data_IF_708633584364
#
_entry.id   IF_708633584364
#
_cell.length_a   1.000
_cell.length_b   1.000
_cell.length_c   1.000
_cell.angle_alpha   90.00
_cell.angle_beta   90.00
_cell.angle_gamma   90.00
#
_symmetry.space_group_name_H-M   'P 1'
#
loop_
_entity.id
_entity.type
_entity.pdbx_description
1 polymer ?
#
# COMPACT_ATOMS: atom_id res chain seq x y z
N UNK A 1 49.02 -81.19 -41.61
CA UNK A 1 48.72 -80.98 -40.18
C UNK A 1 48.55 -80.07 -40.05
N UNK A 2 47.32 -78.99 -39.64
CA UNK A 2 47.20 -77.96 -38.63
C UNK A 2 47.31 -77.58 -37.62
N UNK A 3 48.48 -76.84 -37.00
CA UNK A 3 48.63 -76.98 -35.75
C UNK A 3 47.82 -75.56 -34.98
N UNK A 4 46.91 -76.19 -34.23
CA UNK A 4 45.82 -74.94 -33.74
C UNK A 4 47.02 -74.34 -32.05
N UNK A 5 46.91 -73.37 -32.12
CA UNK A 5 47.75 -72.44 -30.70
C UNK A 5 46.59 -71.76 -30.13
N UNK A 6 46.04 -72.58 -28.83
CA UNK A 6 45.43 -71.87 -27.94
C UNK A 6 46.14 -70.50 -27.23
N UNK A 7 46.06 -69.43 -27.35
CA UNK A 7 46.56 -68.54 -26.10
C UNK A 7 45.28 -68.13 -25.52
N UNK A 8 45.72 -68.62 -23.78
CA UNK A 8 44.65 -67.40 -22.99
C UNK A 8 45.83 -66.08 -22.26
N UNK A 9 45.20 -65.00 -22.88
CA UNK A 9 45.57 -63.73 -22.36
C UNK A 9 44.43 -63.35 -20.82
N UNK A 10 45.27 -63.37 -19.92
CA UNK A 10 44.71 -63.48 -18.54
C UNK A 10 44.37 -62.17 -18.40
N UNK A 11 43.30 -61.25 -18.97
CA UNK A 11 42.71 -59.68 -18.73
C UNK A 11 42.64 -59.33 -16.98
N UNK A 12 43.98 -59.05 -16.38
CA UNK A 12 43.24 -58.45 -15.13
C UNK A 12 42.56 -57.34 -15.35
N UNK A 13 41.67 -57.42 -15.21
CA UNK A 13 40.76 -56.09 -15.21
C UNK A 13 40.74 -55.43 -13.67
N UNK A 14 41.40 -54.35 -13.52
CA UNK A 14 41.62 -53.93 -12.37
C UNK A 14 40.16 -53.59 -12.73
N UNK A 15 39.28 -54.00 -11.51
CA UNK A 15 37.98 -53.37 -10.79
C UNK A 15 38.35 -51.67 -10.67
N UNK A 16 37.98 -51.68 -11.97
CA UNK A 16 37.52 -50.12 -12.41
C UNK A 16 36.72 -49.66 -11.57
N UNK A 17 36.68 -48.80 -10.05
CA UNK A 17 35.84 -47.73 -9.48
C UNK A 17 35.06 -48.08 -9.17
N UNK A 18 34.92 -48.01 -7.68
CA UNK A 18 33.86 -47.62 -6.96
C UNK A 18 33.32 -46.01 -7.35
N UNK A 19 31.70 -46.45 -7.74
CA UNK A 19 31.12 -45.67 -8.36
C UNK A 19 31.93 -43.95 -7.51
N UNK A 20 32.38 -42.89 -7.70
CA UNK A 20 32.35 -41.93 -7.13
C UNK A 20 30.83 -41.26 -6.84
N UNK A 21 30.82 -42.04 -5.65
CA UNK A 21 29.43 -40.97 -5.01
C UNK A 21 30.01 -39.62 -5.12
N UNK A 22 28.81 -38.45 -5.89
CA UNK A 22 29.35 -37.28 -6.02
C UNK A 22 29.54 -37.07 -4.27
N UNK A 23 30.35 -36.74 -3.79
CA UNK A 23 30.83 -35.99 -2.30
C UNK A 23 30.16 -34.78 -2.40
N UNK A 24 29.94 -33.80 -3.52
CA UNK A 24 29.99 -32.32 -3.08
C UNK A 24 28.78 -32.33 -2.21
N UNK A 25 29.68 -31.36 -1.53
CA UNK A 25 28.62 -30.45 -0.39
C UNK A 25 27.07 -29.48 -1.13
N UNK A 26 26.07 -30.43 -0.83
CA UNK A 26 24.36 -29.50 -0.65
C UNK A 26 24.51 -28.99 0.34
N UNK A 27 24.26 -27.23 0.15
CA UNK A 27 23.67 -26.28 0.50
C UNK A 27 22.49 -26.12 0.81
N UNK A 28 21.89 -25.95 1.74
CA UNK A 28 19.97 -25.89 1.49
C UNK A 28 19.71 -24.63 2.28
N UNK A 29 19.05 -24.14 1.74
CA UNK A 29 17.58 -23.46 3.08
C UNK A 29 17.05 -24.04 3.62
N UNK A 30 17.48 -24.56 4.95
CA UNK A 30 16.24 -25.90 5.65
C UNK A 30 15.36 -24.57 6.49
N UNK A 31 15.31 -23.54 6.79
CA UNK A 31 14.47 -22.84 6.96
C UNK A 31 13.99 -21.17 6.82
N UNK A 32 13.56 -20.47 6.54
CA UNK A 32 13.40 -18.98 6.86
C UNK A 32 11.97 -18.37 7.14
N UNK A 33 12.14 -17.42 7.49
CA UNK A 33 11.11 -16.27 8.14
C UNK A 33 11.46 -14.79 7.58
N UNK A 34 10.01 -14.28 7.74
CA UNK A 34 10.69 -12.79 7.16
C UNK A 34 9.34 -12.04 8.52
N UNK A 35 8.98 -12.83 9.27
CA UNK A 35 8.42 -11.81 10.99
C UNK A 35 6.58 -11.92 10.59
N UNK A 36 5.86 -12.03 9.65
CA UNK A 36 4.48 -11.72 9.27
C UNK A 36 4.04 -12.63 8.24
N UNK A 37 2.69 -12.64 8.42
CA UNK A 37 1.99 -13.78 7.34
C UNK A 37 2.35 -12.91 5.58
N UNK A 38 2.66 -11.72 5.77
CA UNK A 38 2.58 -10.72 4.51
C UNK A 38 3.51 -9.45 4.45
N UNK A 39 3.93 -9.34 3.92
CA UNK A 39 4.62 -7.64 3.87
C UNK A 39 3.65 -6.97 2.97
N UNK A 40 3.64 -5.61 3.50
CA UNK A 40 2.87 -4.71 3.16
C UNK A 40 3.69 -3.59 2.09
N UNK A 41 3.51 -3.49 0.24
CA UNK A 41 3.92 -2.68 -0.35
C UNK A 41 4.71 -1.45 0.42
N UNK A 42 5.98 -0.59 0.64
CA UNK A 42 6.48 0.08 0.96
C UNK A 42 6.90 -0.19 2.21
N UNK A 43 7.68 -1.04 2.83
CA UNK A 43 7.48 -1.30 4.45
C UNK A 43 8.92 -2.35 4.23
N UNK A 44 9.18 -2.10 5.26
CA UNK A 44 11.09 -3.13 5.71
C UNK A 44 10.57 -4.14 6.48
N UNK A 45 11.35 -5.00 5.97
CA UNK A 45 11.45 -6.54 6.83
C UNK A 45 12.69 -7.06 6.86
N UNK A 46 12.72 -7.85 8.23
CA UNK A 46 14.09 -8.77 8.31
C UNK A 46 13.56 -9.95 7.77
N UNK A 47 14.27 -10.65 6.66
CA UNK A 47 14.20 -11.85 6.35
C UNK A 47 15.70 -12.70 7.29
N UNK A 48 15.40 -13.23 7.87
CA UNK A 48 16.06 -14.55 8.26
C UNK A 48 16.26 -15.95 7.86
N UNK A 49 16.84 -16.31 7.79
CA UNK A 49 17.33 -17.83 6.98
C UNK A 49 18.61 -18.83 7.18
N UNK A 50 18.24 -19.91 7.57
CA UNK A 50 19.43 -20.62 7.87
C UNK A 50 19.56 -21.93 6.73
N UNK A 51 21.22 -21.64 6.36
CA UNK A 51 21.97 -22.02 5.30
C UNK A 51 22.63 -23.50 6.06
N UNK A 52 22.28 -24.45 5.62
CA UNK A 52 22.55 -26.37 6.22
C UNK A 52 23.55 -26.63 4.72
N UNK A 53 24.62 -27.52 5.61
CA UNK A 53 25.02 -28.30 4.77
C UNK A 53 24.84 -29.06 5.33
N UNK A 54 24.28 -30.29 4.03
CA UNK A 54 23.53 -31.36 3.93
C UNK A 54 24.36 -32.55 4.11
N UNK A 55 25.47 -32.14 3.59
CA UNK A 55 26.64 -33.03 3.19
C UNK A 55 27.25 -33.62 4.49
N UNK A 56 27.18 -35.35 4.68
CA UNK A 56 27.58 -35.45 6.50
C UNK A 56 29.04 -35.77 6.34
N UNK A 57 30.01 -35.52 5.66
CA UNK A 57 31.51 -35.91 5.68
C UNK A 57 32.22 -34.44 5.01
N UNK A 58 31.80 -33.96 4.15
CA UNK A 58 32.61 -32.75 3.60
C UNK A 58 32.03 -31.67 3.86
N UNK A 59 33.20 -30.42 4.28
CA UNK A 59 32.43 -29.36 4.54
C UNK A 59 32.49 -28.30 3.46
N UNK A 60 31.57 -27.11 3.60
CA UNK A 60 31.82 -25.98 2.59
C UNK A 60 33.36 -25.13 2.93
N UNK A 61 33.79 -24.32 2.13
CA UNK A 61 34.55 -22.95 2.65
C UNK A 61 34.09 -21.95 1.50
N UNK A 62 34.89 -20.58 2.52
CA UNK A 62 34.68 -19.82 1.63
C UNK A 62 33.66 -19.27 1.10
N UNK A 63 32.44 -19.55 1.71
CA UNK A 63 31.22 -19.23 1.50
C UNK A 63 30.38 -17.97 1.37
N UNK A 64 30.09 -18.11 0.12
CA UNK A 64 29.24 -16.42 -0.07
C UNK A 64 27.94 -16.64 -0.65
N UNK A 65 26.97 -16.04 0.17
CA UNK A 65 25.37 -16.16 -0.27
C UNK A 65 25.55 -14.30 -0.83
N UNK A 66 24.86 -14.30 -2.17
CA UNK A 66 24.78 -13.31 -2.55
C UNK A 66 22.88 -13.49 -2.81
N UNK A 67 22.18 -12.28 -2.57
CA UNK A 67 20.61 -12.19 -2.28
C UNK A 67 20.39 -11.00 -2.99
N UNK A 68 19.66 -11.82 -3.82
CA UNK A 68 18.36 -10.98 -5.29
C UNK A 68 16.76 -10.94 -4.65
N UNK A 69 16.25 -9.36 -4.75
CA UNK A 69 15.02 -9.60 -4.79
C UNK A 69 14.17 -9.39 -5.58
N UNK A 70 14.87 -9.24 -7.18
CA UNK A 70 13.91 -9.35 -8.25
C UNK A 70 13.49 -7.52 -8.48
N UNK A 71 12.39 -7.53 -8.87
CA UNK A 71 11.77 -6.28 -8.59
C UNK A 71 11.03 -5.30 -7.65
N UNK A 72 10.86 -6.47 -6.67
CA UNK A 72 10.13 -6.57 -5.90
C UNK A 72 10.46 -6.38 -4.47
N UNK A 73 11.76 -6.57 -4.01
CA UNK A 73 12.51 -6.00 -2.96
C UNK A 73 13.93 -6.00 -3.27
N UNK A 74 13.99 -4.79 -2.62
CA UNK A 74 15.73 -4.82 -2.59
C UNK A 74 15.97 -4.52 -0.82
N UNK A 75 17.84 -4.72 -1.24
CA UNK A 75 18.62 -4.81 0.62
C UNK A 75 18.66 -3.36 0.92
N UNK A 76 18.03 -3.31 2.24
CA UNK A 76 18.07 -1.70 2.86
C UNK A 76 18.81 -1.71 3.71
N UNK A 77 19.98 -2.32 4.41
CA UNK A 77 21.29 -2.59 5.19
C UNK A 77 22.03 -2.99 4.58
N UNK A 78 23.15 -2.06 4.19
CA UNK A 78 24.68 -2.66 3.59
C UNK A 78 25.00 -3.49 1.78
N UNK A 79 25.52 -4.58 1.97
CA UNK A 79 25.52 -5.23 0.77
C UNK A 79 24.78 -6.06 0.84
N UNK A 80 24.47 -6.70 -0.77
CA UNK A 80 23.38 -7.73 -1.08
C UNK A 80 24.05 -9.24 -0.87
N UNK A 81 25.11 -9.48 -0.02
CA UNK A 81 26.28 -10.06 0.51
C UNK A 81 26.85 -10.87 1.30
N UNK A 82 26.53 -11.86 1.78
CA UNK A 82 27.04 -12.43 3.30
C UNK A 82 28.45 -13.57 3.18
N UNK A 83 29.44 -12.92 3.51
CA UNK A 83 30.52 -14.11 4.06
C UNK A 83 30.23 -15.35 5.11
N UNK A 84 30.46 -16.23 5.11
CA UNK A 84 30.62 -17.49 6.10
C UNK A 84 32.45 -18.27 5.59
N UNK A 85 33.09 -17.81 6.52
CA UNK A 85 34.15 -18.75 6.69
C UNK A 85 34.48 -20.02 6.22
N UNK A 86 33.03 -20.72 7.02
CA UNK A 86 33.24 -22.51 6.83
C UNK A 86 31.76 -22.70 7.13
N UNK A 87 31.18 -24.02 6.13
CA UNK A 87 29.53 -24.81 7.06
C UNK A 87 30.35 -25.93 6.93
N UNK A 88 30.63 -26.26 8.63
CA UNK A 88 30.45 -28.09 7.95
C UNK A 88 29.81 -29.14 8.30
N UNK A 89 29.96 -30.40 8.04
CA UNK A 89 29.20 -31.67 7.72
C UNK A 89 27.46 -31.60 9.00
N UNK A 90 26.86 -31.79 8.19
CA UNK A 90 25.45 -31.44 9.08
C UNK A 90 24.74 -30.04 9.91
N UNK A 91 26.07 -28.88 9.48
CA UNK A 91 25.99 -27.70 10.18
C UNK A 91 25.27 -26.88 9.56
N UNK A 92 24.22 -26.10 10.37
CA UNK A 92 23.62 -25.10 10.24
C UNK A 92 23.69 -23.66 10.60
N UNK A 93 23.93 -22.64 10.02
CA UNK A 93 24.70 -21.07 10.41
C UNK A 93 23.17 -20.35 9.80
N UNK A 94 22.63 -19.31 10.81
CA UNK A 94 21.51 -18.80 10.46
C UNK A 94 22.35 -17.18 10.11
N UNK A 95 21.47 -16.95 8.98
CA UNK A 95 21.97 -15.69 8.73
C UNK A 95 20.26 -14.83 8.70
N UNK A 96 20.74 -13.45 8.61
CA UNK A 96 19.84 -12.29 8.88
C UNK A 96 20.19 -11.19 7.85
N UNK A 97 18.92 -10.50 6.85
CA UNK A 97 19.08 -9.28 6.18
C UNK A 97 18.18 -8.69 6.36
N UNK A 98 18.27 -7.21 6.22
CA UNK A 98 17.37 -6.20 6.03
C UNK A 98 16.51 -6.26 4.50
N UNK A 99 15.14 -6.22 4.17
CA UNK A 99 15.10 -5.84 3.01
C UNK A 99 13.97 -4.63 2.69
N UNK A 100 13.70 -3.89 1.92
CA UNK A 100 12.59 -2.47 1.71
C UNK A 100 11.95 -3.45 0.34
N UNK A 101 10.58 -3.70 0.80
CA UNK A 101 9.13 -4.23 -0.40
C UNK A 101 9.05 -2.43 -1.05
N UNK A 102 8.92 -2.91 -2.51
CA UNK A 102 9.51 -1.92 -3.38
C UNK A 102 7.84 -1.38 -2.95
N UNK A 103 7.06 -0.11 -3.02
CA UNK A 103 5.69 0.55 -2.94
C UNK A 103 5.03 -0.17 -4.38
N UNK A 104 5.80 -0.25 -5.77
CA UNK A 104 5.23 -0.54 -6.99
C UNK A 104 5.16 -1.89 -7.21
N UNK A 105 5.58 -2.98 -5.92
CA UNK A 105 5.37 -4.08 -6.01
C UNK A 105 3.75 -4.20 -6.06
N UNK A 106 3.20 -5.18 -6.86
CA UNK A 106 1.82 -5.39 -6.67
C UNK A 106 1.82 -6.76 -5.88
N UNK A 107 0.11 -6.93 -4.98
CA UNK A 107 -0.23 -8.24 -4.35
C UNK A 107 -0.03 -9.13 -5.18
N UNK A 108 0.69 -10.20 -4.29
CA UNK A 108 1.49 -11.56 -5.15
C UNK A 108 2.54 -12.17 -4.18
N UNK A 109 3.16 -13.53 -4.78
CA UNK A 109 4.26 -13.91 -3.71
C UNK A 109 5.39 -13.63 -4.93
N UNK A 110 6.62 -13.39 -4.18
CA UNK A 110 7.73 -13.29 -4.62
C UNK A 110 8.86 -14.19 -4.24
N UNK A 111 9.98 -14.06 -5.37
CA UNK A 111 10.91 -14.73 -4.74
C UNK A 111 11.92 -13.96 -4.00
N UNK A 112 12.66 -14.27 -3.55
CA UNK A 112 13.86 -13.89 -3.00
C UNK A 112 15.00 -14.97 -3.09
N UNK A 113 16.01 -14.63 -4.26
CA UNK A 113 17.16 -15.70 -4.99
C UNK A 113 18.06 -15.44 -3.77
N UNK A 114 18.90 -16.84 -3.29
CA UNK A 114 19.80 -16.94 -2.65
C UNK A 114 20.65 -17.57 -3.68
N UNK A 115 21.55 -17.02 -3.89
CA UNK A 115 22.92 -17.95 -4.82
C UNK A 115 24.26 -17.90 -3.87
N UNK A 116 24.19 -19.28 -3.50
CA UNK A 116 24.86 -19.56 -2.74
C UNK A 116 26.18 -20.22 -3.17
N UNK A 117 27.76 -19.62 -3.42
CA UNK A 117 28.85 -19.72 -4.22
C UNK A 117 29.60 -20.14 -2.81
N UNK A 118 30.32 -21.83 -3.09
CA UNK A 118 31.52 -22.01 -2.04
C UNK A 118 32.41 -23.12 -2.65
N UNK A 119 33.44 -23.42 -1.79
CA UNK A 119 34.88 -24.32 -2.09
C UNK A 119 34.63 -25.37 -1.22
N UNK A 120 35.46 -26.26 -1.67
CA UNK A 120 35.41 -27.31 -1.06
C UNK A 120 36.49 -28.76 -2.05
N UNK A 121 37.06 -29.10 -0.99
CA UNK A 121 38.46 -30.40 -1.09
C UNK A 121 37.57 -31.84 -1.01
N UNK A 122 37.79 -32.23 -2.32
CA UNK A 122 37.88 -33.61 -2.60
C UNK A 122 38.55 -33.95 -4.33
N UNK A 123 39.76 -34.91 -3.69
CA UNK A 123 40.89 -34.59 -4.63
C UNK A 123 41.56 -33.39 -5.04
N UNK A 124 41.13 -32.66 -4.85
CA UNK A 124 41.76 -31.41 -5.08
C UNK A 124 40.62 -30.09 -4.70
N UNK A 125 41.12 -28.77 -4.79
CA UNK A 125 40.34 -27.82 -4.42
C UNK A 125 39.05 -27.64 -5.73
N UNK A 126 37.74 -27.68 -5.17
CA UNK A 126 36.78 -27.50 -6.04
C UNK A 126 35.82 -26.56 -6.09
N UNK A 127 35.10 -25.64 -6.66
CA UNK A 127 34.05 -24.78 -6.28
C UNK A 127 32.69 -25.20 -6.63
N UNK A 128 31.44 -25.02 -6.11
CA UNK A 128 29.99 -25.21 -6.74
C UNK A 128 29.54 -23.98 -6.21
N UNK A 129 28.17 -23.68 -7.01
CA UNK A 129 27.30 -22.50 -6.62
C UNK A 129 25.79 -23.20 -6.87
N UNK A 130 24.63 -22.55 -5.81
CA UNK A 130 23.37 -23.00 -6.36
C UNK A 130 22.11 -21.87 -5.57
N UNK A 131 21.60 -21.70 -6.69
CA UNK A 131 19.94 -20.62 -6.82
C UNK A 131 19.44 -21.67 -5.90
N UNK A 132 19.47 -20.79 -4.50
CA UNK A 132 17.86 -21.33 -3.46
C UNK A 132 17.08 -20.44 -3.10
N UNK A 133 15.72 -20.71 -3.56
CA UNK A 133 14.62 -19.42 -3.58
C UNK A 133 13.58 -19.42 -2.43
N UNK A 134 13.46 -18.69 -1.76
CA UNK A 134 12.23 -18.17 -1.03
C UNK A 134 11.33 -17.47 -0.90
N UNK A 135 10.32 -17.83 -0.77
CA UNK A 135 8.89 -16.73 -1.56
C UNK A 135 8.23 -16.28 -0.76
N UNK A 136 7.88 -14.64 -0.70
CA UNK A 136 7.86 -13.74 -0.13
C UNK A 136 6.47 -13.23 -0.07
N UNK A 137 5.39 -13.22 0.30
CA UNK A 137 3.88 -12.73 0.00
C UNK A 137 4.15 -11.25 0.37
N UNK A 138 3.42 -10.61 -0.64
CA UNK A 138 3.47 -9.17 -0.35
C UNK A 138 1.99 -9.11 -0.62
N UNK A 139 1.38 -7.94 0.17
CA UNK A 139 -0.01 -7.18 0.05
C UNK A 139 0.08 -5.81 0.01
N UNK A 140 -0.69 -5.05 -0.80
CA UNK A 140 -0.97 -4.05 -1.23
C UNK A 140 -1.95 -3.20 0.16
N UNK A 141 -1.84 -2.29 0.95
CA UNK A 141 -2.70 -1.79 2.00
C UNK A 141 -4.06 -0.98 1.48
N UNK A 142 -5.24 -0.96 2.00
CA UNK A 142 -6.12 -0.61 1.47
C UNK A 142 -6.03 1.40 1.77
N UNK A 143 -6.36 1.59 1.08
CA UNK A 143 -6.06 3.08 0.94
C UNK A 143 -7.30 3.79 0.35
N UNK A 144 -8.38 4.04 1.54
CA UNK A 144 -9.69 4.74 1.07
C UNK A 144 -10.08 5.42 1.87
N UNK A 145 -11.04 6.29 1.62
CA UNK A 145 -11.86 7.46 2.08
C UNK A 145 -12.61 8.06 1.76
N UNK A 146 -13.37 8.70 2.92
CA UNK A 146 -14.82 9.82 1.80
C UNK A 146 -14.29 10.82 1.85
N UNK A 147 -14.74 11.66 0.83
CA UNK A 147 -14.66 12.74 0.59
C UNK A 147 -15.56 13.65 0.60
N UNK A 148 -15.75 14.58 0.63
CA UNK A 148 -17.33 15.70 0.50
C UNK A 148 -18.71 14.54 0.88
N UNK A 149 -19.02 14.82 2.08
CA UNK A 149 -20.31 14.99 2.63
C UNK A 149 -21.20 15.79 2.59
N UNK A 150 -22.14 15.80 1.73
CA UNK A 150 -23.18 17.37 1.21
C UNK A 150 -24.13 17.51 2.52
N UNK A 151 -24.14 16.58 3.48
CA UNK A 151 -25.16 16.47 4.71
C UNK A 151 -24.26 17.19 5.94
N UNK A 152 -23.16 17.26 5.80
CA UNK A 152 -22.25 17.25 7.06
C UNK A 152 -22.25 19.15 7.18
N UNK A 153 -22.77 19.42 8.60
CA UNK A 153 -22.52 20.57 8.92
C UNK A 153 -23.48 21.72 8.86
N UNK A 154 -24.57 21.12 7.62
CA UNK A 154 -25.58 21.51 7.13
C UNK A 154 -26.85 21.78 8.46
N UNK A 155 -27.64 23.17 7.82
CA UNK A 155 -29.33 23.13 8.45
C UNK A 155 -30.15 22.62 7.52
N UNK A 156 -30.73 21.64 7.93
CA UNK A 156 -32.05 20.97 7.09
C UNK A 156 -33.05 21.56 8.04
N UNK A 157 -34.40 20.97 7.32
CA UNK A 157 -35.51 21.72 7.87
C UNK A 157 -36.01 20.14 8.06
N UNK A 158 -37.19 20.01 9.55
CA UNK A 158 -38.10 19.07 10.39
C UNK A 158 -39.27 18.71 9.22
N UNK A 159 -39.29 17.57 9.10
CA UNK A 159 -40.23 16.44 8.43
C UNK A 159 -40.14 16.59 6.91
N UNK A 160 -38.76 17.78 6.57
CA UNK A 160 -38.88 17.49 4.95
C UNK A 160 -37.04 16.40 4.87
N UNK A 161 -37.08 15.72 3.11
CA UNK A 161 -36.52 15.02 3.29
C UNK A 161 -35.30 15.54 2.71
N UNK A 162 -33.69 15.10 3.10
CA UNK A 162 -32.65 15.81 2.72
C UNK A 162 -31.82 14.81 2.62
N UNK A 163 -30.96 15.04 1.06
CA UNK A 163 -30.17 14.45 0.36
C UNK A 163 -29.20 14.23 0.81
N UNK A 164 -28.33 12.93 1.53
CA UNK A 164 -26.89 12.87 1.81
C UNK A 164 -26.32 12.73 0.84
N UNK A 165 -25.35 13.45 0.06
CA UNK A 165 -24.47 12.65 -1.29
C UNK A 165 -23.29 12.42 -0.33
N UNK A 166 -22.15 11.67 -1.14
CA UNK A 166 -21.18 11.76 -0.64
C UNK A 166 -20.36 11.23 -1.84
N UNK A 167 -18.73 11.61 -1.87
CA UNK A 167 -17.41 10.83 -2.36
C UNK A 167 -16.85 10.03 -1.55
N UNK A 168 -16.58 8.75 -2.16
CA UNK A 168 -15.44 7.77 -1.95
C UNK A 168 -14.15 7.27 -2.89
N UNK A 169 -13.19 7.34 -2.03
CA UNK A 169 -11.65 7.66 -2.88
C UNK A 169 -10.88 6.55 -2.70
N UNK A 170 -10.72 5.77 -3.50
CA UNK A 170 -9.61 4.63 -3.58
C UNK A 170 -8.69 5.25 -4.05
N UNK A 171 -7.42 5.43 -2.82
CA UNK A 171 -6.02 5.83 -2.97
C UNK A 171 -4.86 4.64 -2.75
N UNK A 172 -5.48 3.10 -2.91
CA UNK A 172 -4.99 2.13 -3.06
C UNK A 172 -4.60 2.45 -4.54
N UNK A 173 -3.61 0.90 -4.61
CA UNK A 173 -3.31 0.05 -5.84
C UNK A 173 -4.16 -1.36 -6.15
N UNK A 174 -5.34 -1.54 -5.60
CA UNK A 174 -6.04 -2.50 -5.50
C UNK A 174 -7.85 -2.42 -5.78
N UNK A 175 -8.09 -3.04 -6.12
CA UNK A 175 -9.41 -2.62 -6.57
C UNK A 175 -10.39 -3.27 -5.17
N UNK A 176 -11.39 -2.25 -4.79
CA UNK A 176 -12.50 -2.48 -3.89
C UNK A 176 -13.75 -3.06 -4.42
N UNK A 177 -14.41 -4.08 -4.29
CA UNK A 177 -15.35 -5.04 -4.43
C UNK A 177 -16.27 -4.58 -3.45
N UNK A 178 -17.58 -5.10 -4.00
CA UNK A 178 -19.16 -5.40 -3.68
C UNK A 178 -19.31 -4.10 -2.18
N UNK A 179 -18.93 -2.85 -2.31
CA UNK A 179 -18.82 -1.29 -1.77
C UNK A 179 -20.54 -1.34 -1.32
N UNK A 180 -20.60 -1.13 -0.01
CA UNK A 180 -22.16 -0.83 0.24
C UNK A 180 -21.81 0.49 0.82
N UNK A 181 -22.81 1.91 0.88
CA UNK A 181 -22.23 2.25 2.04
C UNK A 181 -23.72 2.61 2.79
N UNK A 182 -23.65 2.91 4.22
CA UNK A 182 -24.55 3.01 4.89
C UNK A 182 -24.68 4.29 5.74
N UNK A 183 -25.92 4.70 5.65
CA UNK A 183 -26.46 6.10 7.06
C UNK A 183 -27.01 5.67 8.06
N UNK A 184 -26.30 5.73 9.02
CA UNK A 184 -26.61 5.64 10.53
C UNK A 184 -26.40 6.87 11.89
N UNK A 185 -27.30 6.45 12.74
CA UNK A 185 -27.67 7.50 13.52
C UNK A 185 -26.49 7.25 14.59
N UNK A 186 -26.30 7.88 16.00
CA UNK A 186 -25.72 7.88 16.93
C UNK A 186 -25.87 6.48 18.16
N UNK A 187 -26.97 5.66 17.42
CA UNK A 187 -27.15 4.56 17.99
C UNK A 187 -26.92 3.52 17.40
N UNK A 188 -26.46 3.80 16.22
CA UNK A 188 -25.79 2.57 15.19
C UNK A 188 -27.14 1.94 14.42
N UNK A 189 -28.60 2.80 14.41
CA UNK A 189 -29.44 2.40 13.48
C UNK A 189 -28.96 2.81 12.46
N UNK A 190 -29.59 1.78 11.47
CA UNK A 190 -29.50 2.50 10.14
C UNK A 190 -30.69 2.92 9.53
N UNK A 191 -30.12 4.34 8.58
CA UNK A 191 -31.63 5.14 8.23
C UNK A 191 -31.89 4.73 6.93
N UNK A 192 -30.74 4.95 5.92
CA UNK A 192 -30.47 4.19 4.76
C UNK A 192 -28.87 3.70 4.43
N UNK A 193 -29.24 3.31 2.89
CA UNK A 193 -28.04 2.24 2.52
C UNK A 193 -28.42 2.58 0.62
N UNK A 194 -27.15 2.39 0.22
CA UNK A 194 -27.14 1.99 -1.03
C UNK A 194 -25.47 1.16 -1.42
N UNK A 195 -25.92 0.34 -2.76
CA UNK A 195 -24.82 -0.48 -3.02
C UNK A 195 -24.20 0.36 -4.11
N UNK A 196 -22.62 0.31 -3.89
CA UNK A 196 -21.93 1.21 -4.64
C UNK A 196 -21.20 0.60 -5.72
N UNK A 197 -21.29 -0.51 -5.29
CA UNK A 197 -20.25 -2.04 -6.36
C UNK A 197 -18.94 -1.68 -6.09
N UNK A 198 -18.28 -1.86 -7.54
CA UNK A 198 -16.37 -1.73 -7.19
C UNK A 198 -16.20 -0.03 -7.62
N UNK A 199 -15.32 0.05 -6.91
CA UNK A 199 -13.91 0.85 -7.17
C UNK A 199 -12.37 0.64 -7.46
N UNK A 200 -12.20 0.98 -8.74
CA UNK A 200 -10.85 0.76 -9.50
C UNK A 200 -9.21 1.35 -8.76
N UNK A 201 -8.55 0.43 -8.76
CA UNK A 201 -7.22 1.38 -7.99
C UNK A 201 -7.01 2.87 -8.57
N UNK A 202 -6.78 3.56 -7.73
CA UNK A 202 -7.09 4.93 -7.66
C UNK A 202 -8.11 5.50 -8.44
N UNK A 203 -9.37 5.05 -8.27
CA UNK A 203 -10.71 5.25 -8.54
C UNK A 203 -10.86 6.22 -7.60
N UNK A 204 -12.30 6.61 -7.91
CA UNK A 204 -13.13 7.52 -7.04
C UNK A 204 -14.70 7.22 -7.44
N UNK A 205 -15.13 7.01 -6.57
CA UNK A 205 -16.74 7.03 -6.26
C UNK A 205 -17.86 8.38 -6.41
N UNK A 206 -17.62 8.84 -7.42
CA UNK A 206 -18.47 10.29 -7.15
C UNK A 206 -19.92 10.14 -7.40
N UNK A 207 -20.97 10.44 -5.97
CA UNK A 207 -22.10 8.99 -6.39
C UNK A 207 -23.20 10.46 -7.16
N UNK A 208 -23.65 9.75 -8.00
CA UNK A 208 -25.05 10.24 -8.93
C UNK A 208 -25.90 9.49 -7.78
N UNK A 209 -25.89 8.96 -6.50
CA UNK A 209 -26.85 8.50 -5.54
C UNK A 209 -26.73 9.25 -4.47
N UNK A 210 -27.76 9.44 -3.90
CA UNK A 210 -28.11 10.37 -2.55
C UNK A 210 -28.71 9.23 -1.90
N UNK A 211 -28.70 9.24 -0.19
CA UNK A 211 -29.34 8.49 0.59
C UNK A 211 -30.44 9.50 1.50
N UNK A 212 -31.68 9.78 0.96
CA UNK A 212 -32.09 10.01 1.79
C UNK A 212 -32.73 10.22 3.05
N UNK A 213 -32.67 11.06 3.56
CA UNK A 213 -33.17 10.92 5.15
C UNK A 213 -33.87 11.95 5.66
N UNK A 214 -35.26 11.74 6.65
CA UNK A 214 -36.06 12.74 7.06
C UNK A 214 -35.98 12.93 8.67
N UNK A 215 -35.95 13.72 9.18
CA UNK A 215 -35.63 13.96 10.93
C UNK A 215 -37.38 14.10 11.43
N UNK A 216 -37.75 13.77 12.38
CA UNK A 216 -39.05 14.00 13.04
C UNK A 216 -39.41 14.98 14.15
N UNK A 217 -37.71 15.51 14.33
CA UNK A 217 -37.53 16.70 15.47
C UNK A 217 -36.51 17.74 15.16
N UNK A 218 -36.81 18.90 15.72
CA UNK A 218 -35.08 19.88 15.67
C UNK A 218 -34.11 19.43 16.98
N UNK A 219 -33.26 19.95 16.10
CA UNK A 219 -31.69 19.64 16.71
C UNK A 219 -30.85 19.10 16.63
N UNK A 220 -29.66 18.58 17.07
CA UNK A 220 -28.46 18.68 16.51
C UNK A 220 -28.26 17.09 16.74
N UNK A 221 -28.05 16.58 15.36
CA UNK A 221 -27.88 14.99 15.08
C UNK A 221 -26.50 14.71 14.95
N UNK A 222 -26.06 13.86 15.38
CA UNK A 222 -24.90 13.21 15.05
C UNK A 222 -25.06 11.80 14.05
N UNK A 223 -24.59 12.11 12.82
CA UNK A 223 -24.31 10.50 11.71
C UNK A 223 -23.40 10.26 11.50
N UNK A 224 -23.36 9.30 11.11
CA UNK A 224 -22.53 8.49 10.57
C UNK A 224 -22.24 7.85 9.17
N UNK A 225 -21.43 7.91 8.37
CA UNK A 225 -21.45 7.30 6.70
C UNK A 225 -20.57 6.02 7.06
N UNK A 226 -20.73 4.44 6.64
CA UNK A 226 -20.32 3.54 6.79
C UNK A 226 -19.58 2.82 5.59
N UNK A 227 -18.60 2.97 5.03
CA UNK A 227 -18.89 2.04 3.68
C UNK A 227 -17.70 0.72 4.00
N UNK A 228 -18.82 -0.01 3.71
CA UNK A 228 -18.25 -1.64 3.73
C UNK A 228 -17.70 -2.26 2.12
N UNK A 229 -16.91 -3.23 2.10
CA UNK A 229 -16.02 -3.78 0.77
C UNK A 229 -15.52 -4.56 1.21
N UNK A 230 -14.92 -4.91 0.31
CA UNK A 230 -13.95 -6.63 -0.14
C UNK A 230 -13.04 -6.31 -0.52
N UNK A 231 -11.73 -6.42 0.08
CA UNK A 231 -10.60 -6.07 -0.09
C UNK A 231 -10.23 -7.14 -1.54
N UNK A 232 -9.03 -7.15 -2.08
CA UNK A 232 -8.45 -8.19 -3.29
C UNK A 232 -8.44 -9.60 -2.69
N UNK A 233 -8.10 -9.44 -1.39
CA UNK A 233 -8.16 -10.67 -0.78
C UNK A 233 -9.53 -11.58 -0.12
N UNK A 234 -10.36 -10.86 -0.80
CA UNK A 234 -12.17 -11.18 -0.33
C UNK A 234 -12.74 -11.01 0.96
N UNK A 235 -11.25 -10.40 1.84
CA UNK A 235 -11.69 -9.69 3.16
C UNK A 235 -12.39 -8.93 3.31
N UNK A 236 -13.56 -8.77 3.92
CA UNK A 236 -14.43 -7.39 4.59
C UNK A 236 -13.93 -6.64 5.52
N UNK A 237 -13.87 -5.16 4.89
CA UNK A 237 -13.56 -4.08 5.34
C UNK A 237 -14.42 -3.40 5.73
N UNK A 238 -14.15 -1.67 6.47
CA UNK A 238 -15.08 -1.10 6.51
C UNK A 238 -14.37 0.45 6.93
N UNK A 239 -14.66 1.41 6.41
CA UNK A 239 -14.27 3.21 6.93
C UNK A 239 -15.71 3.90 7.34
N UNK A 240 -15.15 4.49 8.37
CA UNK A 240 -16.62 5.12 8.72
C UNK A 240 -16.15 7.25 8.75
N UNK A 241 -17.08 8.17 8.69
CA UNK A 241 -17.12 8.67 8.99
C UNK A 241 -17.82 9.70 9.30
N UNK A 242 -17.84 10.26 10.87
CA UNK A 242 -19.01 11.00 11.84
C UNK A 242 -18.83 12.40 10.90
N UNK A 243 -20.36 12.57 10.93
CA UNK A 243 -20.92 14.16 10.64
C UNK A 243 -22.17 14.72 12.09
N UNK A 244 -22.15 15.71 11.45
CA UNK A 244 -23.25 16.51 12.42
C UNK A 244 -23.93 17.14 11.30
N UNK A 245 -25.41 17.22 11.64
CA UNK A 245 -26.62 17.58 10.94
C UNK A 245 -27.59 19.03 11.87
N UNK A 246 -27.57 20.18 11.68
CA UNK A 246 -28.63 20.76 12.70
C UNK A 246 -29.81 21.02 11.86
N UNK A 247 -31.10 20.25 12.43
CA UNK A 247 -32.59 20.37 12.39
C UNK A 247 -32.79 21.44 12.53
N UNK A 248 -34.10 22.27 11.89
CA UNK A 248 -34.54 22.93 12.83
C UNK A 248 -36.01 23.61 11.62
N UNK A 249 -36.87 24.02 12.33
CA UNK A 249 -38.49 24.57 12.20
C UNK A 249 -38.00 25.02 10.42
N UNK A 250 -38.66 24.82 9.32
CA UNK A 250 -38.97 25.79 8.50
C UNK A 250 -39.42 27.22 8.70
N UNK A 251 -38.66 28.16 8.41
CA UNK A 251 -38.83 29.70 8.60
C UNK A 251 -39.87 29.57 7.68
N UNK A 252 -40.97 30.35 8.22
CA UNK A 252 -42.18 31.07 7.38
C UNK A 252 -41.55 32.06 6.47
N UNK A 253 -41.56 32.13 5.26
CA UNK A 253 -41.34 33.19 4.53
C UNK A 253 -42.03 35.02 4.88
N UNK A 254 -43.10 34.67 5.80
CA UNK A 254 -43.48 35.73 6.58
C UNK A 254 -43.86 36.47 7.86
N UNK A 255 -42.89 35.71 8.37
CA UNK A 255 -42.22 35.75 9.71
C UNK A 255 -41.77 37.22 10.31
N UNK A 256 -41.33 37.61 8.90
CA UNK A 256 -40.57 38.64 9.32
C UNK A 256 -41.48 40.00 8.60
N UNK A 257 -42.87 40.23 8.92
CA UNK A 257 -43.78 41.43 8.58
C UNK A 257 -43.42 42.08 9.88
N UNK A 258 -42.73 42.99 10.70
CA UNK A 258 -42.76 44.03 11.37
C UNK A 258 -43.84 44.58 11.17
N UNK A 259 -44.84 43.82 12.31
CA UNK A 259 -45.70 45.10 12.58
C UNK A 259 -45.57 46.25 12.98
N UNK A 260 -44.81 47.25 12.50
CA UNK A 260 -44.28 48.47 13.02
C UNK A 260 -45.99 49.12 13.01
N UNK A 261 -46.65 49.60 14.36
CA UNK A 261 -47.71 50.37 14.04
C UNK A 261 -46.96 51.71 13.70
N UNK A 262 -48.31 51.80 13.05
CA UNK A 262 -48.84 53.09 12.52
C UNK A 262 -48.66 54.18 13.54
N UNK A 263 -47.77 55.13 13.55
CA UNK A 263 -47.47 56.35 13.97
C UNK A 263 -47.15 57.92 12.90
N UNK A 264 -48.06 58.18 12.41
CA UNK A 264 -47.84 59.91 11.79
C UNK A 264 -47.21 60.81 12.42
N UNK A 265 -46.30 61.37 11.70
CA UNK A 265 -46.43 62.19 12.06
C UNK A 265 -45.34 62.73 11.11
N UNK A 266 -45.36 64.28 10.39
CA UNK A 266 -44.42 65.25 9.45
C UNK A 266 -43.36 65.25 9.86
N UNK A 267 -42.35 65.07 8.46
CA UNK A 267 -41.50 66.65 8.10
C UNK A 267 -40.56 66.25 7.54
N UNK A 268 -40.33 66.93 6.36
CA UNK A 268 -39.14 67.05 5.31
C UNK A 268 -38.17 66.30 4.85
N UNK A 269 -37.26 66.15 4.13
CA UNK A 269 -36.05 66.12 3.21
C UNK A 269 -34.76 66.48 3.79
N UNK A 270 -33.95 65.53 3.78
CA UNK A 270 -32.72 66.01 2.90
C UNK A 270 -31.95 64.26 2.69
N UNK A 271 -31.62 64.23 1.23
CA UNK A 271 -31.02 63.47 1.01
C UNK A 271 -29.47 63.09 1.52
N UNK A 272 -28.85 61.76 1.78
CA UNK A 272 -27.64 61.55 1.60
C UNK A 272 -27.48 60.11 1.25
N UNK A 273 -26.59 60.23 0.56
CA UNK A 273 -26.09 58.58 0.34
C UNK A 273 -25.37 57.95 1.80
N UNK A 274 -25.96 56.69 2.00
CA UNK A 274 -25.41 56.16 2.48
C UNK A 274 -25.24 54.53 1.89
N UNK A 275 -23.98 54.72 1.73
CA UNK A 275 -23.21 52.72 0.84
C UNK A 275 -24.01 51.55 2.06
N UNK A 276 -24.47 51.05 2.27
CA UNK A 276 -24.66 49.77 3.34
C UNK A 276 -23.74 49.00 2.78
N UNK A 277 -22.49 48.96 3.83
CA UNK A 277 -21.69 47.88 4.20
C UNK A 277 -22.27 46.32 4.74
N UNK A 278 -21.95 45.52 2.99
CA UNK A 278 -22.54 43.82 3.48
C UNK A 278 -20.95 43.45 4.06
N UNK A 279 -21.13 43.13 5.63
CA UNK A 279 -20.47 42.10 6.15
C UNK A 279 -20.45 41.04 5.59
N UNK A 280 -19.25 40.39 4.55
CA UNK A 280 -19.59 39.41 3.88
C UNK A 280 -18.58 38.88 5.45
N UNK A 281 -19.00 37.70 6.13
CA UNK A 281 -17.94 36.60 6.99
C UNK A 281 -17.83 35.46 6.35
N UNK A 282 -16.82 35.65 5.84
CA UNK A 282 -15.71 34.87 5.38
C UNK A 282 -15.37 33.56 6.34
N UNK A 283 -15.86 32.71 6.21
CA UNK A 283 -15.58 31.65 7.59
C UNK A 283 -14.74 31.32 6.70
N UNK A 284 -13.19 31.07 7.78
CA UNK A 284 -12.35 30.15 7.85
C UNK A 284 -12.60 29.00 6.74
N UNK A 285 -12.23 28.27 6.09
CA UNK A 285 -12.04 26.96 5.06
C UNK A 285 -11.19 27.03 4.24
N UNK A 286 -9.79 27.61 4.14
CA UNK A 286 -8.76 27.46 3.23
C UNK A 286 -7.36 27.16 3.52
N UNK A 287 -7.31 26.38 4.35
CA UNK A 287 -6.25 25.41 4.64
C UNK A 287 -5.41 24.56 3.84
N UNK A 288 -5.96 24.06 3.01
CA UNK A 288 -5.52 22.90 1.99
C UNK A 288 -5.36 23.65 0.76
N UNK A 289 -5.87 24.29 -0.01
CA UNK A 289 -5.49 24.80 -1.59
C UNK A 289 -4.37 25.63 -1.38
N UNK A 290 -4.49 26.40 0.06
CA UNK A 290 -2.55 27.01 -0.43
C UNK A 290 -1.53 26.71 -0.45
N UNK A 291 -1.17 25.55 -0.32
CA UNK A 291 -0.19 24.49 -0.02
C UNK A 291 0.23 23.81 -1.10
N UNK A 292 -0.93 23.79 -2.09
CA UNK A 292 -0.24 23.04 -3.53
C UNK A 292 -0.63 24.31 -4.55
N UNK A 293 -1.32 25.16 -4.21
CA UNK A 293 -0.65 26.44 -5.54
C UNK A 293 1.29 27.11 -4.81
N UNK A 294 1.70 27.12 -3.74
CA UNK A 294 2.80 26.90 -3.38
C UNK A 294 3.32 26.12 -3.79
N UNK A 295 3.44 24.84 -3.84
CA UNK A 295 4.30 23.77 -4.10
C UNK A 295 4.61 23.96 -5.61
N UNK A 296 3.35 24.28 -6.55
CA UNK A 296 3.45 24.26 -8.16
C UNK A 296 4.12 25.95 -8.56
N UNK A 297 4.19 26.54 -7.63
CA UNK A 297 5.00 27.99 -8.13
C UNK A 297 6.72 27.78 -8.29
N UNK A 298 7.06 26.88 -7.03
CA UNK A 298 8.23 26.19 -6.46
C UNK A 298 8.61 25.58 -7.33
N UNK A 299 8.08 24.64 -7.99
CA UNK A 299 8.06 23.95 -9.30
C UNK A 299 8.66 24.55 -10.64
N UNK A 300 7.58 25.37 -10.68
CA UNK A 300 7.73 26.52 -12.07
C UNK A 300 9.03 27.44 -11.83
N UNK A 301 9.17 27.79 -10.74
CA UNK A 301 10.52 28.57 -10.29
C UNK A 301 11.92 28.06 -10.56
N UNK A 302 11.73 26.47 -9.87
CA UNK A 302 13.17 25.60 -10.16
C UNK A 302 13.39 25.11 -11.83
N UNK A 303 12.21 25.11 -12.72
CA UNK A 303 12.67 24.61 -14.15
C UNK A 303 12.93 25.63 -15.03
N UNK A 304 12.90 27.23 -14.73
CA UNK A 304 13.69 28.38 -15.22
C UNK A 304 14.86 28.58 -14.77
N UNK A 305 15.37 28.00 -14.11
CA UNK A 305 16.38 28.32 -12.88
C UNK A 305 18.13 26.94 -14.04
N UNK A 306 17.13 25.76 -14.49
CA UNK A 306 18.28 24.80 -15.12
C UNK A 306 18.06 25.11 -16.42
N UNK A 307 17.50 26.55 -17.40
CA UNK A 307 17.62 26.33 -18.68
C UNK A 307 18.86 27.48 -19.72
N UNK A 308 19.92 27.77 -18.11
CA UNK A 308 20.73 28.60 -19.38
C UNK A 308 22.21 28.29 -18.57
N UNK A 309 22.53 26.89 -19.64
CA UNK A 309 24.03 26.41 -19.35
C UNK A 309 24.57 26.99 -20.94
N UNK A 310 24.86 27.79 -21.60
CA UNK A 310 25.76 28.10 -22.82
C UNK A 310 27.22 27.37 -22.70
N UNK A 311 26.95 26.30 -23.87
CA UNK A 311 28.16 25.25 -24.32
C UNK A 311 28.74 26.54 -24.92
N UNK A 312 30.04 27.12 -24.80
CA UNK A 312 31.07 27.69 -25.79
C UNK A 312 31.54 27.24 -25.97
N UNK A 313 31.49 26.33 -27.16
CA UNK A 313 32.73 25.77 -28.33
C UNK A 313 33.97 26.78 -28.75
N UNK A 314 34.92 26.43 -28.13
CA UNK A 314 36.20 26.52 -28.43
C UNK A 314 36.99 25.53 -28.84
N UNK A 315 37.76 25.10 -30.02
CA UNK A 315 38.88 25.01 -30.61
C UNK A 315 39.51 23.54 -30.01
#
# INVERSE_FOLDING_TARGET
GTAEFNFSIKVNSKKSSKSKTDLTPQLIISSFNYGKSAISGGKEFTLSFNVKNNSSKIKAQNVLVKLAGGDSFVVADGTDTISIKEIKPNQTISVSKKFACLSSAQSGVYPITATVSFEYIEGGKQSASNDLTMSVPVVQPDKVQFQQIALADKTVNVDEESDCSFQIINMGQTKLSNGTVKLVDSKGKELNSAYVGNIEAGGQFASNYTLPVTFDKTGEYKLKLIFEYENENMDKKSIEQEFKVKVEKPTDPFDNVDNGTDNTDNSEEQDDHSTSKIKIYIGCGVGAAAIVIAAVVIIKKRKHKKGSVKFDEKI
#
